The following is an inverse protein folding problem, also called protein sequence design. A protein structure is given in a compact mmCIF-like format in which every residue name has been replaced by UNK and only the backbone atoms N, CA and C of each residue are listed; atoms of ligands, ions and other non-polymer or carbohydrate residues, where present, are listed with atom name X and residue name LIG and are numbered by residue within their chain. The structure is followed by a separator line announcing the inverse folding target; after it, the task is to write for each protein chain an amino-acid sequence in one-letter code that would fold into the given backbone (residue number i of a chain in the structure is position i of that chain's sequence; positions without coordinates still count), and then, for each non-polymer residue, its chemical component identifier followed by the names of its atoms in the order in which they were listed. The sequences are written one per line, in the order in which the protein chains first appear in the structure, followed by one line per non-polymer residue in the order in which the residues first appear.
data_IF_617395236882
#
_entry.id   IF_617395236882
#
_cell.length_a   1.000
_cell.length_b   1.000
_cell.length_c   1.000
_cell.angle_alpha   90.00
_cell.angle_beta   90.00
_cell.angle_gamma   90.00
#
_symmetry.space_group_name_H-M   'P 1'
#
loop_
_entity.id
_entity.type
_entity.pdbx_description
1 polymer ?
#
# COMPACT_ATOMS: atom_id res chain seq x y z
N UNK A 1 -7.44 4.23 7.51
CA UNK A 1 -6.39 4.24 8.32
C UNK A 1 -5.95 4.74 6.43
N UNK A 2 -5.14 6.49 6.19
CA UNK A 2 -4.07 6.41 5.07
C UNK A 2 -2.89 6.05 5.66
N UNK A 3 -2.69 4.81 4.63
CA UNK A 3 -1.07 4.77 4.59
C UNK A 3 -0.35 5.70 4.20
N UNK A 4 0.73 6.54 4.39
CA UNK A 4 1.56 7.29 3.83
C UNK A 4 2.65 6.85 3.45
N UNK A 5 3.26 6.39 2.24
CA UNK A 5 4.38 6.05 1.68
C UNK A 5 5.27 7.16 1.98
N UNK A 6 6.38 6.83 2.22
CA UNK A 6 7.53 8.16 2.34
C UNK A 6 8.20 6.86 1.05
N UNK A 7 8.91 7.06 -0.07
CA UNK A 7 9.72 6.96 -1.39
C UNK A 7 10.62 6.79 -0.96
N UNK A 8 11.43 7.18 -0.53
CA UNK A 8 13.17 7.22 0.06
C UNK A 8 13.46 6.29 0.91
N UNK A 9 12.55 6.14 2.11
CA UNK A 9 12.96 5.29 3.31
C UNK A 9 11.75 3.68 2.44
N UNK A 10 11.08 3.35 1.43
CA UNK A 10 10.66 2.55 1.40
C UNK A 10 11.59 1.90 0.28
N UNK A 11 12.13 2.77 -0.27
CA UNK A 11 13.15 2.22 -1.70
C UNK A 11 14.47 1.53 -0.57
N UNK A 12 15.32 2.19 0.26
CA UNK A 12 15.80 1.90 1.35
C UNK A 12 15.59 0.62 1.60
N UNK A 13 14.06 0.35 2.41
CA UNK A 13 14.05 -1.10 3.18
C UNK A 13 13.91 -2.04 2.07
N UNK A 14 12.91 -1.89 0.93
CA UNK A 14 12.55 -2.39 -0.03
C UNK A 14 13.99 -3.28 -0.77
N UNK A 15 14.98 -2.54 -0.90
CA UNK A 15 16.27 -2.82 -1.63
C UNK A 15 17.14 -3.94 -0.46
N UNK A 16 17.76 -3.02 0.67
CA UNK A 16 18.08 -3.79 2.21
C UNK A 16 17.30 -5.26 1.69
N UNK A 17 16.31 -5.44 2.04
CA UNK A 17 15.88 -6.44 2.33
C UNK A 17 15.78 -7.29 1.10
N UNK A 18 16.04 -6.87 0.02
CA UNK A 18 16.48 -7.84 -1.54
C UNK A 18 17.47 -7.79 -1.88
N UNK A 19 18.85 -8.09 -1.39
CA UNK A 19 19.98 -7.39 -2.24
C UNK A 19 19.82 -8.41 -3.56
N UNK A 20 20.78 -7.52 -4.32
CA UNK A 20 21.02 -8.38 -5.97
C UNK A 20 21.83 -8.99 -5.75
N UNK A 21 21.66 -10.00 -6.73
CA UNK A 21 22.60 -11.30 -6.86
C UNK A 21 23.76 -11.51 -7.31
N UNK A 22 23.62 -10.51 -8.80
CA UNK A 22 24.26 -9.60 -10.17
C UNK A 22 25.51 -9.20 -9.93
N UNK A 23 26.87 -9.26 -10.44
CA UNK A 23 27.62 -8.74 -10.34
C UNK A 23 27.93 -7.33 -11.14
N UNK A 24 27.64 -7.06 -12.34
CA UNK A 24 27.44 -6.08 -13.06
C UNK A 24 26.62 -5.25 -12.41
N UNK A 25 27.18 -3.68 -12.06
CA UNK A 25 26.42 -2.95 -11.67
C UNK A 25 25.29 -2.14 -12.75
N UNK A 26 25.37 -2.61 -13.95
CA UNK A 26 23.98 -2.23 -14.62
C UNK A 26 23.15 -2.55 -14.41
N UNK A 27 22.98 -4.35 -14.28
CA UNK A 27 22.09 -4.99 -14.06
C UNK A 27 21.67 -5.12 -12.73
N UNK A 28 22.02 -4.92 -11.38
CA UNK A 28 22.29 -4.22 -9.83
C UNK A 28 21.39 -3.54 -9.94
N UNK A 29 21.12 -2.33 -10.65
CA UNK A 29 20.86 -1.05 -10.99
C UNK A 29 19.28 -1.25 -11.51
N UNK A 30 19.52 -1.96 -12.61
CA UNK A 30 17.83 -2.35 -13.37
C UNK A 30 17.06 -3.22 -12.60
N UNK A 31 17.47 -4.62 -11.55
CA UNK A 31 16.82 -4.82 -11.03
C UNK A 31 16.02 -4.21 -9.64
N UNK A 32 16.96 -3.52 -9.06
CA UNK A 32 16.70 -2.49 -7.64
C UNK A 32 15.55 -1.74 -8.44
N UNK A 33 15.67 -1.00 -9.92
CA UNK A 33 14.90 -0.44 -10.26
C UNK A 33 13.14 -0.71 -10.40
N UNK A 34 13.65 -1.80 -10.90
CA UNK A 34 12.24 -3.03 -11.04
C UNK A 34 11.81 -2.71 -10.15
N UNK A 35 12.80 -3.92 -8.86
CA UNK A 35 12.08 -3.97 -7.93
C UNK A 35 11.08 -3.16 -6.86
N UNK A 36 12.21 -1.98 -7.06
CA UNK A 36 11.20 -0.77 -5.92
C UNK A 36 9.94 -0.18 -7.00
N UNK A 37 9.78 -0.21 -8.66
CA UNK A 37 8.86 -0.02 -8.98
C UNK A 37 7.36 -0.98 -8.20
N UNK A 38 7.63 -2.21 -8.69
CA UNK A 38 6.55 -3.42 -8.49
C UNK A 38 6.30 -3.68 -6.95
N UNK A 39 6.95 -2.85 -5.63
CA UNK A 39 6.79 -3.26 -4.43
C UNK A 39 6.10 -1.67 -4.12
N UNK A 40 6.28 -0.81 -4.66
CA UNK A 40 5.67 0.42 -4.72
C UNK A 40 4.31 0.43 -5.03
N UNK A 41 4.16 0.23 -6.33
CA UNK A 41 2.67 -0.11 -6.79
C UNK A 41 1.46 -0.78 -5.55
N UNK A 42 2.23 -1.90 -5.26
CA UNK A 42 1.66 -3.22 -4.44
C UNK A 42 1.12 -2.38 -3.46
N UNK A 43 2.40 -1.68 -2.73
CA UNK A 43 1.51 -0.86 -1.15
C UNK A 43 0.67 0.10 -1.38
N UNK A 44 1.07 1.03 -2.75
CA UNK A 44 0.05 2.02 -3.07
C UNK A 44 -1.48 1.34 -3.13
N UNK A 45 -1.81 -0.01 -3.76
CA UNK A 45 -3.15 -0.64 -4.30
C UNK A 45 -3.62 -0.77 -2.72
N UNK A 46 -2.87 -1.34 -2.00
CA UNK A 46 -3.28 -1.56 -0.55
C UNK A 46 -3.11 -1.00 0.29
N UNK A 47 -3.07 0.52 0.09
CA UNK A 47 -3.54 1.62 0.67
C UNK A 47 -5.05 1.88 0.26
N UNK A 48 -5.05 2.10 -0.77
CA UNK A 48 -6.49 2.48 -1.07
C UNK A 48 -7.37 1.80 -1.11
N UNK A 49 -7.44 0.18 -1.08
CA UNK A 49 -7.78 -0.84 -0.56
C UNK A 49 -8.32 -0.71 0.91
N UNK A 50 -7.54 -0.65 1.68
CA UNK A 50 -7.54 -0.05 2.95
C UNK A 50 -8.44 1.20 3.52
N UNK A 51 -8.30 1.93 2.88
CA UNK A 51 -8.96 3.09 2.65
C UNK A 51 -9.97 2.96 2.33
N UNK A 52 -10.58 2.26 1.24
CA UNK A 52 -12.13 2.02 0.68
C UNK A 52 -12.88 1.19 1.95
N UNK A 53 -12.03 0.06 2.12
CA UNK A 53 -12.44 -1.36 3.06
C UNK A 53 -13.13 -0.17 4.57
N UNK A 54 -11.95 0.81 5.09
CA UNK A 54 -12.73 1.82 5.66
C UNK A 54 -13.63 2.38 5.90
N UNK A 55 -13.56 2.90 4.79
CA UNK A 55 -15.06 3.93 4.83
C UNK A 55 -15.90 3.18 4.29
N UNK A 56 -16.18 2.20 3.74
CA UNK A 56 -17.58 1.36 3.67
C UNK A 56 -17.95 1.03 4.85
N UNK A 57 -16.62 0.49 6.14
CA UNK A 57 -17.25 -0.18 7.48
C UNK A 57 -17.52 0.61 7.95
N UNK A 58 -17.04 1.81 8.18
CA UNK A 58 -17.41 2.97 8.97
C UNK A 58 -19.07 3.87 8.47
N UNK A 59 -18.78 3.49 7.17
CA UNK A 59 -20.38 4.09 6.90
C UNK A 59 -21.87 3.16 6.88
N UNK A 60 -21.11 1.51 7.35
CA UNK A 60 -22.16 0.80 7.68
C UNK A 60 -22.03 0.72 9.19
N UNK A 61 -21.64 0.98 10.28
CA UNK A 61 -21.35 1.28 11.75
C UNK A 61 -22.79 2.36 11.82
N UNK A 62 -22.08 3.56 10.93
CA UNK A 62 -23.44 4.98 11.41
C UNK A 62 -24.28 4.25 10.67
N UNK A 63 -25.17 3.63 9.37
CA UNK A 63 -26.15 3.35 8.93
C UNK A 63 -26.89 2.28 10.58
N UNK A 64 -25.91 1.73 11.02
CA UNK A 64 -26.48 0.64 11.80
C UNK A 64 -27.03 1.56 13.52
N UNK A 65 -25.86 2.10 13.60
CA UNK A 65 -25.94 3.18 14.74
C UNK A 65 -27.23 4.53 14.56
N UNK A 66 -27.47 4.46 13.65
CA UNK A 66 -28.45 5.36 13.18
C UNK A 66 -29.81 4.33 13.15
N UNK A 67 -30.31 3.57 14.28
CA UNK A 67 -31.77 3.36 14.00
C UNK A 67 -32.47 3.84 12.71
N UNK A 68 -32.62 3.12 11.35
CA UNK A 68 -33.23 3.83 10.34
C UNK A 68 -34.77 3.11 10.96
N UNK A 69 -35.55 4.23 11.36
CA UNK A 69 -37.06 4.78 11.45
C UNK A 69 -37.69 4.02 10.57
N UNK A 70 -37.60 3.17 9.89
CA UNK A 70 -37.79 2.39 8.20
C UNK A 70 -39.09 1.53 8.20
N UNK A 71 -39.90 1.50 9.80
CA UNK A 71 -40.99 1.07 10.17
C UNK A 71 -41.60 1.90 10.97
N UNK A 72 -42.48 2.63 10.22
CA UNK A 72 -43.92 3.30 10.33
C UNK A 72 -44.81 3.18 9.39
#
# INVERSE_FOLDING_TARGET
MSISIDPEKFAELVLSANPSKKENPEDIAKESIELYINAYRMAERYANISSSSYDTSSALEELKETELHLCK
#
